data_IF_828077728799
#
_entry.id   IF_828077728799
#
_cell.length_a   1.000
_cell.length_b   1.000
_cell.length_c   1.000
_cell.angle_alpha   90.00
_cell.angle_beta   90.00
_cell.angle_gamma   90.00
#
_symmetry.space_group_name_H-M   'P 1'
#
loop_
_entity.id
_entity.type
_entity.pdbx_description
1 polymer ?
#
# COMPACT_ATOMS: atom_id res chain seq x y z
N UNK A 1 11.80 29.22 -35.65
CA UNK A 1 12.26 28.17 -35.11
C UNK A 1 11.71 28.07 -33.76
N UNK A 2 11.91 26.87 -33.90
CA UNK A 2 10.12 25.77 -33.89
C UNK A 2 9.86 26.03 -31.96
N UNK A 3 8.26 26.58 -31.98
CA UNK A 3 7.58 26.10 -30.88
C UNK A 3 7.53 24.73 -30.26
N UNK A 4 8.22 24.23 -29.09
CA UNK A 4 7.36 22.84 -28.97
C UNK A 4 6.66 22.86 -27.86
N UNK A 5 5.27 22.54 -28.61
CA UNK A 5 4.19 22.59 -27.97
C UNK A 5 3.87 22.02 -26.80
N UNK A 6 3.63 22.35 -25.52
CA UNK A 6 3.20 22.20 -24.39
C UNK A 6 2.53 20.88 -25.14
N UNK A 7 2.42 19.66 -24.78
CA UNK A 7 1.64 18.37 -24.93
C UNK A 7 0.07 18.76 -24.14
N UNK A 8 -0.53 19.67 -24.56
CA UNK A 8 -1.96 19.56 -23.66
C UNK A 8 -2.23 18.24 -24.01
N UNK A 9 -2.54 17.02 -23.12
CA UNK A 9 -3.68 15.99 -23.22
C UNK A 9 -2.99 14.83 -21.65
N UNK A 10 -2.20 15.26 -21.25
CA UNK A 10 -2.56 14.09 -19.64
C UNK A 10 -3.49 14.42 -19.12
N UNK A 11 -4.57 13.57 -19.34
CA UNK A 11 -5.60 14.15 -18.53
C UNK A 11 -5.20 13.28 -17.34
N UNK A 12 -5.03 13.85 -16.03
CA UNK A 12 -4.36 12.88 -14.76
C UNK A 12 -5.98 12.23 -14.70
N UNK A 13 -5.87 10.69 -14.42
CA UNK A 13 -7.09 9.59 -14.15
C UNK A 13 -7.99 10.45 -12.76
N UNK A 14 -8.98 10.47 -13.00
CA UNK A 14 -9.53 11.39 -11.47
C UNK A 14 -9.76 10.47 -10.16
N UNK A 15 -8.63 9.21 -9.92
CA UNK A 15 -8.78 8.73 -9.21
C UNK A 15 -7.51 8.89 -7.87
N UNK A 16 -6.52 9.40 -8.25
CA UNK A 16 -5.46 9.50 -6.99
C UNK A 16 -5.34 10.99 -6.44
N UNK A 17 -6.16 12.07 -7.23
CA UNK A 17 -6.55 13.41 -6.64
C UNK A 17 -7.31 13.62 -5.29
N UNK A 18 -8.10 12.47 -5.17
CA UNK A 18 -8.98 12.37 -3.75
C UNK A 18 -7.86 12.36 -2.70
N UNK A 19 -7.73 13.86 -2.13
CA UNK A 19 -6.73 13.81 -0.46
C UNK A 19 -7.57 12.98 0.34
N UNK A 20 -6.78 11.39 0.57
CA UNK A 20 -7.19 10.77 1.24
C UNK A 20 -6.86 11.14 2.60
N UNK A 21 -7.46 11.68 3.52
CA UNK A 21 -6.93 11.98 4.49
C UNK A 21 -6.60 10.81 5.45
N UNK A 22 -6.06 11.52 6.09
CA UNK A 22 -5.44 10.11 7.42
C UNK A 22 -6.70 9.47 7.77
N UNK A 23 -7.72 10.35 8.44
CA UNK A 23 -8.92 10.26 8.86
C UNK A 23 -9.83 9.38 8.68
N UNK A 24 -9.62 9.12 6.87
CA UNK A 24 -10.73 8.73 5.95
C UNK A 24 -10.18 7.24 5.87
N UNK A 25 -11.47 5.94 6.46
CA UNK A 25 -10.71 4.71 6.66
C UNK A 25 -9.78 4.43 5.12
N UNK A 26 -8.68 4.18 5.89
CA UNK A 26 -7.17 4.18 4.55
C UNK A 26 -7.71 2.62 3.86
N UNK A 27 -8.63 1.70 4.37
CA UNK A 27 -8.63 0.60 3.52
C UNK A 27 -9.73 1.24 2.21
N UNK A 28 -10.19 2.31 1.95
CA UNK A 28 -10.83 2.80 0.78
C UNK A 28 -9.82 2.82 -0.37
N UNK A 29 -8.36 3.06 -0.40
CA UNK A 29 -7.65 2.73 -1.31
C UNK A 29 -7.83 1.89 -2.24
N UNK A 30 -8.29 0.70 -1.47
CA UNK A 30 -8.32 -0.42 -2.37
C UNK A 30 -9.66 -0.33 -3.27
N UNK A 31 -10.28 0.74 -3.46
CA UNK A 31 -11.03 1.05 -4.21
C UNK A 31 -11.01 2.23 -5.29
N UNK A 32 -9.75 2.46 -5.44
CA UNK A 32 -9.29 3.56 -6.29
C UNK A 32 -7.98 2.86 -7.66
N UNK A 33 -8.55 1.48 -7.50
CA UNK A 33 -7.48 0.77 -9.00
C UNK A 33 -8.43 1.11 -9.95
N UNK A 34 -7.33 1.86 -11.19
CA UNK A 34 -7.66 1.94 -12.78
C UNK A 34 -7.56 0.66 -13.37
N UNK A 35 -8.21 0.83 -14.27
CA UNK A 35 -8.01 -0.15 -15.66
C UNK A 35 -8.13 -1.72 -15.27
N UNK A 36 -6.92 -2.29 -15.52
CA UNK A 36 -6.60 -3.35 -15.57
C UNK A 36 -6.37 -4.00 -14.12
N UNK A 37 -6.04 -3.38 -13.13
CA UNK A 37 -6.24 -3.24 -11.71
C UNK A 37 -7.68 -3.57 -10.79
N UNK A 38 -8.14 -2.70 -11.30
CA UNK A 38 -9.92 -2.37 -10.90
C UNK A 38 -10.20 -3.66 -10.26
N UNK A 39 -10.92 -4.06 -9.16
CA UNK A 39 -11.29 -4.88 -8.72
C UNK A 39 -10.17 -5.43 -7.79
N UNK A 40 -8.67 -5.16 -7.70
CA UNK A 40 -7.89 -5.20 -6.37
C UNK A 40 -8.65 -4.88 -5.35
N UNK A 41 -9.04 -6.16 -4.35
CA UNK A 41 -9.34 -6.11 -2.44
C UNK A 41 -8.02 -6.07 -1.54
N UNK A 42 -6.78 -6.49 -2.46
CA UNK A 42 -5.84 -6.78 -0.96
C UNK A 42 -6.25 -6.95 0.00
N UNK A 43 -6.02 -6.23 0.98
CA UNK A 43 -6.10 -6.58 3.01
C UNK A 43 -7.45 -5.88 3.10
N UNK A 44 -8.31 -5.47 2.02
CA UNK A 44 -9.81 -4.71 2.39
C UNK A 44 -10.35 -5.03 3.51
N UNK A 45 -10.72 -6.51 3.85
CA UNK A 45 -11.53 -7.56 4.21
C UNK A 45 -10.68 -7.80 5.55
N UNK A 46 -9.45 -7.40 5.57
CA UNK A 46 -8.56 -7.67 6.31
C UNK A 46 -8.20 -7.02 7.53
N UNK A 47 -7.88 -7.77 9.11
CA UNK A 47 -7.36 -6.59 10.27
C UNK A 47 -6.27 -6.09 9.92
N UNK A 48 -6.34 -4.95 10.68
CA UNK A 48 -5.09 -4.37 11.02
C UNK A 48 -3.83 -4.51 11.24
N UNK A 49 -3.04 -5.19 10.66
CA UNK A 49 -1.47 -5.39 11.59
C UNK A 49 -0.65 -4.50 11.46
N UNK A 50 0.18 -4.21 12.43
CA UNK A 50 0.77 -2.94 12.72
C UNK A 50 1.94 -4.03 12.99
N UNK A 51 2.93 -3.24 11.96
CA UNK A 51 4.57 -3.78 12.16
C UNK A 51 5.17 -3.09 13.05
N UNK A 52 5.84 -3.89 14.31
CA UNK A 52 5.90 -2.93 15.16
C UNK A 52 7.95 -3.37 15.45
N UNK A 53 8.28 -4.41 14.53
CA UNK A 53 9.62 -4.73 14.78
C UNK A 53 10.32 -4.86 13.41
N UNK A 54 11.78 -4.23 12.91
CA UNK A 54 12.18 -4.46 11.90
C UNK A 54 12.97 -5.76 11.90
N UNK A 55 13.41 -6.44 12.48
CA UNK A 55 13.87 -7.56 12.75
C UNK A 55 13.08 -8.65 11.33
N UNK A 56 14.29 -9.45 10.64
CA UNK A 56 13.79 -10.36 9.82
C UNK A 56 14.04 -12.00 10.06
N UNK A 57 13.40 -12.86 10.19
CA UNK A 57 13.69 -14.07 10.34
C UNK A 57 12.84 -14.96 9.59
N UNK A 58 13.73 -15.45 8.70
CA UNK A 58 13.11 -16.49 7.30
C UNK A 58 12.95 -17.84 8.00
N UNK A 59 13.36 -17.98 9.02
CA UNK A 59 12.80 -19.67 9.54
C UNK A 59 12.06 -19.35 11.09
N UNK A 60 12.21 -18.54 11.58
CA UNK A 60 11.28 -18.24 12.48
C UNK A 60 10.39 -16.80 12.93
N UNK A 61 9.64 -16.35 12.02
CA UNK A 61 9.03 -14.65 11.46
C UNK A 61 8.19 -14.90 12.98
N UNK A 62 8.89 -13.97 13.70
CA UNK A 62 8.10 -13.15 15.19
C UNK A 62 7.06 -12.45 14.76
N UNK A 63 5.59 -12.50 15.69
CA UNK A 63 5.26 -11.21 15.67
C UNK A 63 5.76 -10.23 15.97
N UNK A 64 4.68 -9.23 14.96
CA UNK A 64 4.72 -7.99 14.74
C UNK A 64 5.79 -7.25 13.79
N UNK A 65 6.61 -8.77 13.23
CA UNK A 65 7.61 -8.33 12.06
C UNK A 65 6.76 -7.99 10.93
N UNK A 66 7.64 -7.62 9.23
CA UNK A 66 6.92 -7.77 8.28
C UNK A 66 6.87 -9.38 7.50
N UNK A 67 7.70 -10.19 7.88
CA UNK A 67 7.83 -11.45 7.15
C UNK A 67 6.38 -11.78 8.05
N UNK A 68 6.29 -12.18 8.86
CA UNK A 68 5.23 -12.80 9.44
C UNK A 68 3.43 -12.40 9.33
N UNK A 69 3.76 -10.77 9.20
CA UNK A 69 2.25 -10.08 8.29
C UNK A 69 2.35 -10.81 6.47
N UNK A 70 3.27 -10.48 6.15
CA UNK A 70 3.29 -10.87 4.90
C UNK A 70 3.34 -12.27 4.16
N UNK A 71 3.01 -13.55 4.97
CA UNK A 71 3.36 -14.78 4.96
C UNK A 71 1.57 -15.41 5.06
N UNK A 72 0.69 -14.59 6.37
CA UNK A 72 -0.42 -15.16 6.47
C UNK A 72 -1.20 -15.70 5.34
N UNK A 73 -2.16 -16.14 5.43
CA UNK A 73 -3.44 -16.77 4.58
C UNK A 73 -4.25 -15.93 4.68
N UNK A 74 -4.66 -15.40 5.35
CA UNK A 74 -5.89 -14.29 5.67
C UNK A 74 -5.47 -12.96 4.96
N UNK A 75 -6.17 -12.05 4.70
CA UNK A 75 -6.20 -10.75 4.29
C UNK A 75 -5.57 -9.90 5.66
N UNK A 76 -4.87 -9.16 5.15
CA UNK A 76 -4.02 -8.28 6.41
C UNK A 76 -3.97 -7.02 6.14
N UNK A 77 -4.55 -5.85 6.38
CA UNK A 77 -4.15 -3.48 6.28
C UNK A 77 -3.26 -4.21 6.82
N UNK A 78 -1.41 -3.95 6.83
CA UNK A 78 -0.74 -4.04 6.66
C UNK A 78 0.20 -2.22 7.40
N UNK A 79 0.74 -2.04 8.43
CA UNK A 79 0.49 -0.05 8.35
C UNK A 79 2.08 -0.70 9.29
N UNK A 80 3.13 0.45 9.29
CA UNK A 80 4.28 0.26 9.82
C UNK A 80 3.61 1.84 11.15
N UNK A 81 4.15 1.18 12.86
CA UNK A 81 4.34 2.03 13.20
C UNK A 81 4.82 3.66 13.88
N UNK A 82 6.40 3.27 12.75
CA UNK A 82 7.27 3.94 12.74
C UNK A 82 8.09 4.19 11.51
N UNK A 83 8.64 4.89 10.93
CA UNK A 83 9.84 4.88 9.66
C UNK A 83 10.82 3.78 10.19
N UNK A 84 11.20 3.14 9.32
CA UNK A 84 11.83 1.80 9.97
C UNK A 84 12.57 1.10 8.85
N UNK A 85 14.01 0.54 9.03
CA UNK A 85 14.73 0.18 8.07
C UNK A 85 15.08 -1.21 8.03
N UNK A 86 14.19 -2.20 6.88
CA UNK A 86 13.85 -3.71 6.94
C UNK A 86 14.77 -3.91 6.27
N UNK A 87 15.47 -4.54 6.68
CA UNK A 87 16.44 -5.46 5.72
C UNK A 87 16.25 -7.51 5.87
N UNK A 88 15.92 -7.21 4.15
CA UNK A 88 15.77 -9.04 3.97
C UNK A 88 16.84 -9.37 3.58
N UNK A 89 16.93 -10.91 3.87
CA UNK A 89 17.71 -11.69 3.94
C UNK A 89 17.39 -12.77 2.78
#
# INVERSE_FOLDING_TARGET
MTSIGRHENWKPLRTWTRPITPTQNKKKLADCAPRFARGTTSGKGGEFYVVTDPINNVFDPKPRTLRHAATQTGPLWITFKRSMTIKLE
#
